data_IF_194012752333
#
_entry.id   IF_194012752333
#
_cell.length_a   1.000
_cell.length_b   1.000
_cell.length_c   1.000
_cell.angle_alpha   90.00
_cell.angle_beta   90.00
_cell.angle_gamma   90.00
#
_symmetry.space_group_name_H-M   'P 1'
#
loop_
_entity.id
_entity.type
_entity.pdbx_description
1 polymer ?
#
# COMPACT_ATOMS: atom_id res chain seq x y z
N UNK A 1 27.93 -64.86 -53.52
CA UNK A 1 26.76 -65.14 -52.81
C UNK A 1 26.10 -63.94 -52.65
N UNK A 2 25.18 -63.60 -53.25
CA UNK A 2 24.47 -62.54 -53.68
C UNK A 2 23.23 -63.12 -52.74
N UNK A 3 23.15 -62.49 -51.47
CA UNK A 3 21.85 -62.54 -50.69
C UNK A 3 20.47 -61.32 -51.57
N UNK A 4 19.65 -61.91 -51.77
CA UNK A 4 18.70 -61.33 -52.17
C UNK A 4 17.87 -61.21 -50.96
N UNK A 5 17.73 -60.66 -50.00
CA UNK A 5 16.60 -60.15 -49.19
C UNK A 5 15.45 -59.66 -50.35
N UNK A 6 14.42 -60.59 -50.35
CA UNK A 6 13.18 -59.90 -50.82
C UNK A 6 12.61 -59.31 -49.61
N UNK A 7 12.61 -57.55 -50.32
CA UNK A 7 11.67 -56.56 -49.88
C UNK A 7 10.59 -57.52 -49.60
N UNK A 8 9.67 -57.33 -48.40
CA UNK A 8 8.45 -57.86 -48.38
C UNK A 8 7.67 -56.54 -48.01
N UNK A 9 6.85 -55.82 -48.95
CA UNK A 9 6.62 -54.60 -48.33
C UNK A 9 5.19 -54.79 -47.50
N UNK A 10 4.71 -55.39 -47.18
CA UNK A 10 3.70 -55.88 -46.30
C UNK A 10 3.90 -55.93 -44.84
N UNK A 11 5.52 -56.27 -44.42
CA UNK A 11 5.94 -56.38 -43.50
C UNK A 11 6.18 -55.38 -42.99
N UNK A 12 7.02 -54.35 -43.85
CA UNK A 12 7.15 -52.73 -43.65
C UNK A 12 6.07 -52.35 -43.05
N UNK A 13 5.00 -52.37 -44.16
CA UNK A 13 3.75 -51.17 -43.91
C UNK A 13 3.22 -51.86 -42.36
N UNK A 14 3.17 -53.22 -41.93
CA UNK A 14 2.49 -53.69 -41.07
C UNK A 14 3.57 -53.08 -39.81
N UNK A 15 4.71 -53.17 -39.68
CA UNK A 15 6.06 -52.66 -38.78
C UNK A 15 5.50 -50.99 -38.75
N UNK A 16 5.39 -50.36 -39.56
CA UNK A 16 4.90 -49.08 -38.91
C UNK A 16 3.84 -48.52 -38.74
N UNK A 17 2.54 -49.34 -39.17
CA UNK A 17 1.21 -49.38 -38.47
C UNK A 17 1.52 -49.70 -36.96
N UNK A 18 2.59 -50.75 -36.18
CA UNK A 18 2.18 -50.62 -35.30
C UNK A 18 3.53 -49.85 -34.64
N UNK A 19 3.91 -49.26 -35.31
CA UNK A 19 4.91 -48.27 -34.48
C UNK A 19 4.12 -46.72 -34.51
N UNK A 20 3.54 -46.39 -35.13
CA UNK A 20 2.08 -45.24 -34.93
C UNK A 20 1.53 -45.72 -34.02
N UNK A 21 0.53 -46.63 -34.06
CA UNK A 21 0.01 -46.92 -32.88
C UNK A 21 0.23 -46.94 -31.38
N UNK A 22 1.76 -47.71 -31.52
CA UNK A 22 2.15 -47.24 -30.02
C UNK A 22 2.59 -45.94 -29.48
N UNK A 23 2.74 -45.07 -31.01
CA UNK A 23 2.94 -43.61 -30.83
C UNK A 23 1.64 -43.34 -30.15
N UNK A 24 0.72 -43.12 -30.57
CA UNK A 24 -0.84 -42.97 -30.46
C UNK A 24 -1.06 -43.37 -29.18
N UNK A 25 -0.69 -44.79 -28.76
CA UNK A 25 -1.38 -44.80 -27.10
C UNK A 25 -0.09 -43.92 -26.25
N UNK A 26 1.01 -44.18 -26.42
CA UNK A 26 1.87 -43.39 -25.73
C UNK A 26 1.38 -41.77 -25.34
N UNK A 27 1.07 -41.00 -26.33
CA UNK A 27 0.25 -39.96 -26.55
C UNK A 27 -1.09 -39.46 -25.61
N UNK A 28 -1.76 -40.95 -25.62
CA UNK A 28 -3.13 -40.52 -24.97
C UNK A 28 -3.22 -41.44 -23.56
N UNK A 29 -2.00 -41.87 -23.33
CA UNK A 29 -1.85 -42.27 -21.83
C UNK A 29 -0.81 -41.14 -21.00
N UNK A 30 -0.08 -40.22 -21.67
CA UNK A 30 0.28 -39.14 -21.17
C UNK A 30 -0.27 -38.12 -20.78
N UNK A 31 -1.50 -38.06 -21.94
CA UNK A 31 -2.10 -37.21 -22.06
C UNK A 31 -3.45 -37.43 -20.77
N UNK A 32 -3.78 -38.32 -20.49
CA UNK A 32 -4.63 -39.10 -19.41
C UNK A 32 -3.94 -39.14 -18.23
N UNK A 33 -2.88 -39.07 -18.07
CA UNK A 33 -1.68 -39.03 -16.97
C UNK A 33 -1.77 -37.34 -16.58
N UNK A 34 -1.45 -36.48 -17.42
CA UNK A 34 -1.43 -34.89 -17.21
C UNK A 34 -2.85 -34.43 -16.74
N UNK A 35 -4.06 -34.90 -17.70
CA UNK A 35 -5.51 -34.78 -17.02
C UNK A 35 -5.78 -34.61 -15.55
N UNK A 36 -5.53 -36.30 -15.26
CA UNK A 36 -5.84 -36.65 -13.94
C UNK A 36 -4.67 -36.26 -13.00
N UNK A 37 -3.41 -35.50 -13.07
CA UNK A 37 -2.41 -34.75 -12.21
C UNK A 37 -3.61 -33.16 -12.14
N UNK A 38 -3.62 -32.92 -13.44
CA UNK A 38 -4.25 -31.39 -12.95
C UNK A 38 -5.85 -31.30 -12.34
N UNK A 39 -6.73 -32.67 -12.30
CA UNK A 39 -8.02 -33.07 -11.74
C UNK A 39 -7.62 -32.71 -10.40
N UNK A 40 -6.68 -33.60 -10.14
CA UNK A 40 -6.12 -33.97 -8.88
C UNK A 40 -5.19 -32.60 -8.05
N UNK A 41 -4.76 -31.39 -8.62
CA UNK A 41 -4.71 -30.22 -8.00
C UNK A 41 -5.41 -29.51 -7.92
N UNK A 42 -6.36 -29.38 -9.20
CA UNK A 42 -7.84 -28.31 -8.67
C UNK A 42 -8.59 -28.34 -8.04
N UNK A 43 -9.27 -29.98 -8.48
CA UNK A 43 -10.66 -30.35 -7.70
C UNK A 43 -10.56 -29.66 -5.39
N UNK A 44 -9.15 -30.43 -4.91
CA UNK A 44 -9.52 -29.75 -3.92
C UNK A 44 -9.41 -27.83 -3.21
N UNK A 45 -8.79 -26.89 -4.54
CA UNK A 45 -9.25 -25.98 -5.02
C UNK A 45 -10.34 -25.76 -5.00
N UNK A 46 -11.28 -26.22 -6.16
CA UNK A 46 -12.52 -25.87 -6.62
C UNK A 46 -13.29 -26.22 -5.08
N UNK A 47 -13.03 -27.16 -4.55
CA UNK A 47 -14.26 -27.37 -3.28
C UNK A 47 -13.78 -26.73 -2.61
N UNK A 48 -12.60 -26.14 -1.97
CA UNK A 48 -12.35 -25.21 -1.10
C UNK A 48 -13.24 -23.87 -1.25
N UNK A 49 -12.58 -23.42 -2.25
CA UNK A 49 -13.49 -22.50 -3.37
C UNK A 49 -15.28 -21.90 -3.23
N UNK A 50 -15.75 -23.63 -3.52
CA UNK A 50 -17.05 -23.83 -3.13
C UNK A 50 -17.94 -23.49 -1.88
N UNK A 51 -16.90 -23.86 -0.73
CA UNK A 51 -17.39 -24.13 0.58
C UNK A 51 -16.72 -22.89 0.89
N UNK A 52 -16.18 -22.09 0.68
CA UNK A 52 -15.65 -20.23 0.89
C UNK A 52 -16.97 -19.41 0.67
N UNK A 53 -17.07 -19.61 -0.37
CA UNK A 53 -18.38 -19.04 -1.49
C UNK A 53 -19.74 -19.16 -0.85
N UNK A 54 -19.93 -20.33 -0.35
CA UNK A 54 -21.44 -20.67 0.15
C UNK A 54 -21.40 -20.29 1.66
N UNK A 55 -20.40 -20.13 2.40
CA UNK A 55 -20.39 -19.89 3.67
C UNK A 55 -20.37 -17.92 3.88
N UNK A 56 -19.56 -17.30 3.13
CA UNK A 56 -19.78 -15.97 2.24
C UNK A 56 -20.85 -15.47 2.05
N UNK A 57 -21.89 -16.65 1.04
CA UNK A 57 -23.14 -16.22 0.87
C UNK A 57 -24.19 -16.39 2.47
N UNK A 58 -23.09 -17.07 3.49
CA UNK A 58 -24.80 -17.25 4.00
C UNK A 58 -24.37 -16.07 5.34
N UNK A 59 -23.11 -15.38 5.78
CA UNK A 59 -22.87 -14.97 6.62
C UNK A 59 -22.91 -13.30 5.83
N UNK A 60 -22.76 -12.84 4.48
CA UNK A 60 -23.00 -11.49 4.31
C UNK A 60 -24.00 -10.91 4.33
N UNK A 61 -24.76 -11.11 4.74
CA UNK A 61 -26.17 -10.70 5.25
C UNK A 61 -26.33 -10.15 6.01
N UNK A 62 -25.29 -9.98 7.40
CA UNK A 62 -24.33 -9.91 8.83
C UNK A 62 -23.32 -9.30 8.17
N UNK A 63 -22.05 -10.03 7.60
CA UNK A 63 -21.01 -9.18 8.02
C UNK A 63 -21.16 -7.98 6.70
N UNK A 64 -21.69 -8.46 5.21
CA UNK A 64 -21.46 -7.51 4.31
C UNK A 64 -19.93 -7.13 3.69
N UNK A 65 -19.11 -8.40 3.97
CA UNK A 65 -18.08 -8.65 3.71
C UNK A 65 -17.41 -7.80 2.62
N UNK A 66 -18.23 -7.48 1.34
CA UNK A 66 -17.32 -6.94 0.06
C UNK A 66 -17.49 -5.62 0.23
N UNK A 67 -18.37 -5.09 1.21
CA UNK A 67 -18.85 -3.65 1.32
C UNK A 67 -17.94 -2.83 1.93
N UNK A 68 -17.39 -1.56 1.41
CA UNK A 68 -16.34 -0.64 1.97
C UNK A 68 -16.53 0.68 1.13
N UNK A 69 -17.07 1.92 2.42
CA UNK A 69 -17.30 3.06 1.79
C UNK A 69 -16.50 3.67 1.34
N UNK A 70 -15.09 3.55 1.57
CA UNK A 70 -13.57 4.22 0.30
C UNK A 70 -13.55 3.32 -0.86
N UNK A 71 -14.32 2.15 -1.02
CA UNK A 71 -14.07 2.34 -2.01
C UNK A 71 -15.19 2.68 -3.14
N UNK A 72 -16.33 3.05 -2.46
CA UNK A 72 -17.70 3.35 -3.03
C UNK A 72 -17.02 5.33 -3.61
N UNK A 73 -16.24 5.97 -2.59
CA UNK A 73 -15.83 7.06 -3.01
C UNK A 73 -14.76 7.25 -4.10
N UNK A 74 -14.50 6.04 -4.69
CA UNK A 74 -13.43 5.48 -5.83
C UNK A 74 -12.18 6.56 -5.29
N UNK A 75 -11.80 6.65 -4.07
CA UNK A 75 -10.56 7.75 -3.91
C UNK A 75 -9.23 7.79 -5.30
N UNK A 76 -9.01 8.89 -5.57
CA UNK A 76 -7.98 9.41 -6.46
C UNK A 76 -6.62 10.22 -5.02
N UNK A 77 -5.58 10.70 -5.11
CA UNK A 77 -4.98 10.90 -4.39
C UNK A 77 -5.32 12.09 -3.56
N UNK A 78 -6.09 13.26 -4.32
CA UNK A 78 -6.71 14.27 -3.90
C UNK A 78 -8.10 13.51 -2.76
N UNK A 79 -8.70 12.83 -2.90
CA UNK A 79 -9.83 12.12 -1.76
C UNK A 79 -9.11 11.36 -0.88
N UNK A 80 -7.84 10.68 -1.19
CA UNK A 80 -7.36 10.22 0.02
C UNK A 80 -6.38 11.57 1.00
N UNK A 81 -6.57 12.69 0.59
CA UNK A 81 -5.84 13.45 1.05
C UNK A 81 -6.97 14.61 1.91
N UNK A 82 -8.36 14.76 1.42
CA UNK A 82 -9.47 15.28 1.40
C UNK A 82 -9.53 14.38 2.84
N UNK A 83 -9.78 13.06 3.30
CA UNK A 83 -10.53 11.99 4.40
C UNK A 83 -8.64 11.93 5.40
N UNK A 84 -7.65 11.94 4.81
CA UNK A 84 -6.94 12.45 5.90
C UNK A 84 -7.20 14.02 6.68
N UNK A 85 -7.20 15.06 5.82
CA UNK A 85 -7.33 16.51 6.50
C UNK A 85 -8.72 16.65 7.21
N UNK A 86 -9.89 15.54 6.51
CA UNK A 86 -10.82 16.03 7.50
C UNK A 86 -10.60 15.39 9.06
N UNK A 87 -9.84 13.89 8.78
CA UNK A 87 -9.62 13.58 10.24
C UNK A 87 -8.53 13.97 11.44
N UNK A 88 -7.68 14.47 10.77
CA UNK A 88 -6.75 15.56 11.53
C UNK A 88 -7.18 17.10 12.08
N UNK A 89 -8.62 17.61 11.14
CA UNK A 89 -8.76 18.82 11.71
C UNK A 89 -9.89 18.27 13.20
N UNK A 90 -9.66 19.20 14.26
CA UNK A 90 -9.98 18.64 15.56
C UNK A 90 -11.99 19.75 15.17
N UNK A 91 -12.11 20.32 14.73
CA UNK A 91 -13.34 21.03 13.86
C UNK A 91 -14.13 20.25 12.75
N UNK A 92 -13.55 19.17 12.24
CA UNK A 92 -13.80 18.02 11.63
C UNK A 92 -15.45 17.65 11.57
N UNK A 93 -16.38 17.07 10.32
CA UNK A 93 -17.07 16.30 10.50
C UNK A 93 -17.49 15.08 11.42
N UNK A 94 -16.09 14.41 11.50
CA UNK A 94 -16.21 13.27 12.13
C UNK A 94 -16.51 13.85 14.15
N UNK A 95 -16.45 14.81 14.42
CA UNK A 95 -17.10 15.52 15.80
C UNK A 95 -16.28 14.85 16.85
N UNK A 96 -14.95 14.00 16.92
CA UNK A 96 -14.16 13.87 17.73
C UNK A 96 -13.18 14.51 18.80
N UNK A 97 -13.43 16.01 18.75
CA UNK A 97 -12.51 17.30 18.64
C UNK A 97 -11.43 16.91 18.28
N UNK A 98 -10.19 17.10 19.58
CA UNK A 98 -8.92 16.90 19.40
C UNK A 98 -7.96 15.21 19.32
N UNK A 99 -9.09 14.52 19.31
CA UNK A 99 -8.63 13.12 19.48
C UNK A 99 -8.17 12.28 18.47
N UNK A 100 -8.27 12.79 17.36
CA UNK A 100 -7.51 12.22 16.10
C UNK A 100 -6.64 13.02 16.21
N UNK A 101 -5.94 14.02 16.46
CA UNK A 101 -4.98 14.88 15.96
C UNK A 101 -4.15 14.45 16.79
N UNK A 102 -4.59 14.38 18.25
CA UNK A 102 -3.50 13.93 19.56
C UNK A 102 -2.66 12.86 19.12
N UNK A 103 -3.83 11.70 19.05
CA UNK A 103 -2.94 10.55 18.64
C UNK A 103 -2.44 10.19 17.04
N UNK A 104 -2.20 11.77 16.43
CA UNK A 104 -1.72 11.37 15.19
C UNK A 104 0.14 12.43 15.65
N UNK A 105 0.00 13.22 16.57
CA UNK A 105 1.17 14.10 16.68
C UNK A 105 1.60 12.83 17.73
N UNK A 106 0.83 12.42 18.86
CA UNK A 106 1.91 11.30 19.77
C UNK A 106 2.47 10.53 19.19
N UNK A 107 1.72 9.82 17.90
CA UNK A 107 2.35 8.92 17.20
C UNK A 107 3.70 9.29 16.02
N UNK A 108 3.68 10.74 15.96
CA UNK A 108 4.91 11.34 14.69
C UNK A 108 5.76 11.34 15.94
N UNK A 109 6.04 12.07 16.75
CA UNK A 109 6.71 11.83 17.98
C UNK A 109 7.79 10.87 17.93
N UNK A 110 7.21 9.31 17.98
CA UNK A 110 7.87 8.16 17.77
C UNK A 110 8.91 8.01 16.81
N UNK A 111 8.36 8.71 15.58
CA UNK A 111 9.56 8.58 14.31
C UNK A 111 10.56 9.62 14.68
N UNK A 112 10.81 10.45 15.45
CA UNK A 112 11.85 11.53 15.00
C UNK A 112 12.53 11.06 16.37
N UNK A 113 14.19 11.88 15.90
CA UNK A 113 15.03 11.88 16.89
C UNK A 113 15.01 13.07 17.63
N UNK A 114 15.69 12.86 19.07
CA UNK A 114 15.30 13.87 19.96
C UNK A 114 16.48 14.90 19.57
N UNK A 115 15.78 16.10 19.00
CA UNK A 115 15.88 17.11 18.59
C UNK A 115 15.21 18.58 19.12
N UNK A 116 15.58 19.60 19.02
CA UNK A 116 14.98 20.64 19.10
C UNK A 116 13.52 20.96 18.54
N UNK A 117 13.41 20.47 17.28
CA UNK A 117 12.21 20.32 16.47
C UNK A 117 11.60 19.47 17.47
N UNK A 118 11.82 18.20 17.84
CA UNK A 118 10.74 17.27 18.28
C UNK A 118 10.56 17.88 19.77
N UNK A 119 11.31 18.94 20.17
CA UNK A 119 11.07 19.33 21.58
C UNK A 119 9.80 20.85 21.26
N UNK A 120 9.93 21.68 20.42
CA UNK A 120 9.12 22.83 19.72
C UNK A 120 7.82 21.83 19.16
N UNK A 121 7.55 20.60 18.53
CA UNK A 121 6.43 19.82 18.51
C UNK A 121 5.86 19.63 19.94
N UNK A 122 6.64 19.27 20.84
CA UNK A 122 6.01 19.23 22.18
C UNK A 122 5.02 20.13 23.23
N UNK A 123 5.84 21.09 22.64
CA UNK A 123 4.93 22.22 22.61
C UNK A 123 3.95 23.20 22.03
N UNK A 124 3.27 22.69 21.19
CA UNK A 124 2.33 22.68 20.11
C UNK A 124 1.11 23.20 20.64
N UNK A 125 0.45 24.09 20.92
CA UNK A 125 -1.35 24.50 21.18
C UNK A 125 -2.26 23.61 19.68
N UNK A 126 -2.79 22.74 20.60
CA UNK A 126 -3.08 22.26 19.27
C UNK A 126 -4.88 22.79 19.20
N UNK A 127 -5.17 23.35 20.17
CA UNK A 127 -6.51 24.19 20.20
C UNK A 127 -6.71 25.05 19.41
N UNK A 128 -5.23 25.79 18.46
CA UNK A 128 -5.36 26.87 17.61
C UNK A 128 -4.72 26.32 16.11
N UNK A 129 -4.77 25.09 15.71
CA UNK A 129 -5.08 24.31 14.44
C UNK A 129 -5.67 24.59 13.48
N UNK A 130 -4.96 24.68 12.34
CA UNK A 130 -5.76 24.76 11.18
C UNK A 130 -5.24 23.67 9.98
N UNK A 131 -5.91 22.95 9.44
CA UNK A 131 -5.74 22.17 8.58
C UNK A 131 -6.45 22.79 7.06
N UNK A 132 -5.38 23.02 6.03
CA UNK A 132 -5.69 23.36 4.87
C UNK A 132 -4.94 21.80 3.67
N UNK A 133 -5.55 22.21 2.80
CA UNK A 133 -5.40 21.22 1.58
C UNK A 133 -5.15 21.63 0.69
N UNK A 134 -3.88 21.42 -0.31
CA UNK A 134 -3.81 21.91 -1.70
C UNK A 134 -2.80 23.28 -1.24
N UNK A 135 -2.14 23.48 -0.18
CA UNK A 135 -2.16 24.99 -0.14
C UNK A 135 -0.63 25.47 -0.91
N UNK A 136 -0.72 26.72 -1.16
CA UNK A 136 -0.21 27.16 -2.65
C UNK A 136 1.13 27.38 -2.02
N UNK A 137 2.37 27.02 -2.34
CA UNK A 137 3.73 27.71 -2.01
C UNK A 137 4.04 29.08 -3.08
N UNK A 138 4.79 29.73 -2.26
CA UNK A 138 5.61 30.95 -3.04
C UNK A 138 5.14 31.40 -4.41
N UNK A 139 6.38 29.72 -4.58
CA UNK A 139 6.03 29.09 -6.18
C UNK A 139 5.00 28.59 -7.10
N UNK A 140 3.64 28.31 -6.51
CA UNK A 140 2.59 27.81 -7.10
C UNK A 140 2.39 26.76 -6.96
N UNK A 141 3.32 25.70 -6.39
CA UNK A 141 3.23 24.36 -6.12
C UNK A 141 2.28 24.28 -5.02
N UNK A 142 1.73 23.11 -4.55
CA UNK A 142 0.54 22.79 -3.66
C UNK A 142 0.68 21.52 -2.80
N UNK A 143 1.41 21.83 -1.68
CA UNK A 143 1.17 20.58 -0.39
C UNK A 143 0.05 19.70 -0.27
N UNK A 144 -0.06 18.27 -0.80
CA UNK A 144 -1.79 17.91 -0.57
C UNK A 144 -2.29 18.23 0.98
N UNK A 145 -2.14 18.26 1.97
CA UNK A 145 -2.01 18.46 3.45
C UNK A 145 -0.83 19.26 4.12
N UNK A 146 -1.73 20.82 4.32
CA UNK A 146 -0.89 21.33 5.60
C UNK A 146 -1.77 21.69 6.36
N UNK A 147 -0.88 21.63 8.26
CA UNK A 147 -1.13 21.85 9.63
C UNK A 147 -0.43 22.69 10.21
N UNK A 148 -1.19 23.98 10.37
CA UNK A 148 -0.93 24.98 10.76
C UNK A 148 -0.99 24.85 12.43
N UNK A 149 0.19 24.94 13.33
CA UNK A 149 -0.21 25.36 14.76
C UNK A 149 0.60 26.96 15.06
N UNK A 150 0.93 27.27 16.16
CA UNK A 150 1.51 29.05 16.39
C UNK A 150 2.37 28.11 16.64
N UNK A 151 3.59 28.96 15.96
CA UNK A 151 5.15 28.47 16.15
C UNK A 151 5.50 27.37 15.10
N UNK A 152 4.83 26.20 14.86
CA UNK A 152 5.13 25.06 14.18
C UNK A 152 3.85 24.58 13.05
N UNK A 153 4.82 24.03 11.84
CA UNK A 153 3.81 23.43 10.66
C UNK A 153 4.04 22.29 10.32
N UNK A 154 3.27 21.65 9.83
CA UNK A 154 3.69 20.40 9.13
C UNK A 154 2.90 19.72 7.82
N UNK A 155 3.71 19.88 6.86
CA UNK A 155 3.48 19.83 5.11
C UNK A 155 2.87 18.09 5.34
N UNK A 156 2.10 17.40 4.48
CA UNK A 156 1.96 16.07 4.20
C UNK A 156 2.64 15.96 2.58
N UNK A 157 2.84 15.39 1.97
CA UNK A 157 2.74 14.93 0.80
C UNK A 157 2.32 13.68 0.39
N UNK A 158 0.91 13.31 -0.20
CA UNK A 158 0.35 12.39 -0.15
C UNK A 158 0.50 11.23 -1.52
N UNK A 159 1.45 10.16 -1.81
CA UNK A 159 1.60 9.23 -3.06
C UNK A 159 1.35 8.02 -3.07
N UNK A 160 -0.30 7.79 -2.71
CA UNK A 160 -0.75 6.11 -3.11
C UNK A 160 -0.40 5.24 -4.12
N UNK A 161 -0.29 6.00 -5.24
CA UNK A 161 -0.16 5.38 -6.46
C UNK A 161 1.44 5.68 -7.03
N UNK A 162 1.74 7.39 -7.45
CA UNK A 162 2.85 7.58 -8.04
C UNK A 162 3.48 8.25 -7.27
N UNK A 163 4.98 8.37 -7.79
CA UNK A 163 6.05 9.00 -6.96
C UNK A 163 6.20 10.62 -7.44
N UNK A 164 6.99 11.16 -6.87
CA UNK A 164 6.73 12.57 -6.39
C UNK A 164 7.05 13.51 -8.16
N UNK A 165 6.93 14.63 -8.07
CA UNK A 165 7.02 15.09 -9.46
C UNK A 165 8.88 15.79 -9.06
N UNK A 166 9.27 15.96 -10.21
CA UNK A 166 10.78 16.26 -9.40
C UNK A 166 10.90 17.78 -9.11
N UNK A 167 12.02 17.74 -8.27
CA UNK A 167 12.19 18.70 -6.93
C UNK A 167 11.43 18.92 -6.23
N UNK A 168 10.06 18.10 -6.14
CA UNK A 168 8.80 18.27 -5.48
C UNK A 168 9.12 18.74 -4.14
N UNK A 169 9.83 17.57 -3.17
CA UNK A 169 10.46 17.81 -1.93
C UNK A 169 11.26 18.60 -1.43
N UNK A 170 12.00 18.82 -2.62
CA UNK A 170 13.35 20.44 -2.31
C UNK A 170 12.79 21.84 -2.09
N UNK A 171 11.46 21.69 -3.18
CA UNK A 171 10.83 23.04 -2.85
C UNK A 171 10.01 23.38 -2.20
N UNK A 172 9.49 22.28 -1.66
CA UNK A 172 8.44 22.07 -0.20
C UNK A 172 9.53 22.32 1.34
N UNK A 173 10.77 21.68 1.09
CA UNK A 173 11.24 22.59 2.21
C UNK A 173 11.58 23.57 2.62
N UNK A 174 12.20 24.28 1.20
CA UNK A 174 13.02 25.91 1.20
C UNK A 174 11.56 26.38 1.88
N UNK A 175 10.49 26.33 1.21
CA UNK A 175 9.29 26.54 1.26
C UNK A 175 8.85 26.84 2.88
N UNK A 176 8.85 25.83 3.68
CA UNK A 176 7.90 25.37 5.31
C UNK A 176 9.29 25.70 6.13
N UNK A 177 10.70 25.69 5.80
CA UNK A 177 11.87 26.25 6.54
C UNK A 177 11.49 28.06 6.73
N UNK A 178 11.13 28.34 5.58
CA UNK A 178 10.82 29.94 5.98
C UNK A 178 9.82 30.38 6.35
N UNK A 179 8.70 29.71 6.01
CA UNK A 179 6.98 29.97 6.43
C UNK A 179 7.19 29.48 8.35
N UNK A 180 7.52 27.91 8.40
CA UNK A 180 7.51 28.04 10.00
C UNK A 180 8.67 28.34 10.70
N UNK A 181 9.37 29.24 10.22
CA UNK A 181 10.31 29.88 11.01
C UNK A 181 12.08 28.73 11.68
N UNK A 182 12.05 28.20 10.27
CA UNK A 182 12.94 26.60 11.34
C UNK A 182 11.74 25.72 12.16
N UNK A 183 10.79 25.83 12.67
CA UNK A 183 9.46 24.80 13.00
C UNK A 183 8.60 24.19 12.37
N UNK A 184 9.34 22.91 11.46
CA UNK A 184 8.23 22.58 10.58
C UNK A 184 8.58 20.84 10.55
N UNK A 185 7.46 20.27 10.00
CA UNK A 185 7.77 18.82 9.43
C UNK A 185 7.48 18.30 8.17
N UNK A 186 8.22 18.21 7.33
CA UNK A 186 8.02 17.35 5.93
C UNK A 186 7.08 16.11 6.47
N UNK A 187 6.27 15.76 6.11
CA UNK A 187 6.08 14.07 5.87
C UNK A 187 6.44 13.78 4.18
N UNK A 188 6.86 12.68 3.50
CA UNK A 188 6.63 12.00 2.39
C UNK A 188 5.73 10.72 2.74
N UNK A 189 4.54 10.51 2.64
CA UNK A 189 3.89 9.40 2.52
C UNK A 189 3.54 8.83 1.27
N UNK A 190 3.98 7.48 1.55
CA UNK A 190 4.28 6.55 0.11
C UNK A 190 2.83 5.58 -0.03
N UNK A 191 2.32 5.40 -0.58
CA UNK A 191 1.30 3.92 -0.49
C UNK A 191 1.86 2.46 0.11
N UNK A 192 3.13 2.40 -0.14
CA UNK A 192 4.13 1.50 -0.57
C UNK A 192 5.55 1.13 0.02
N UNK A 193 5.72 2.47 0.30
CA UNK A 193 6.94 2.36 1.12
C UNK A 193 7.94 3.25 0.17
N UNK A 194 7.69 3.01 -1.16
CA UNK A 194 8.71 4.05 -1.47
C UNK A 194 9.60 5.09 -1.40
N UNK A 195 10.90 4.69 -1.39
CA UNK A 195 11.83 6.39 -0.79
C UNK A 195 11.16 7.58 -1.91
N UNK A 196 11.28 8.49 -1.22
CA UNK A 196 11.98 9.99 -2.05
C UNK A 196 12.57 9.96 -2.83
N UNK A 197 12.17 10.82 -3.93
CA UNK A 197 13.51 10.99 -5.35
C UNK A 197 13.77 12.16 -5.69
N UNK A 198 12.83 12.94 -5.16
CA UNK A 198 12.59 14.47 -5.80
C UNK A 198 13.95 15.49 -4.96
N UNK A 199 14.41 14.83 -3.35
CA UNK A 199 15.51 15.74 -2.64
C UNK A 199 16.67 14.44 -2.61
N UNK A 200 17.85 15.45 -2.45
CA UNK A 200 18.92 14.31 -2.67
C UNK A 200 19.34 13.98 -1.42
N UNK A 201 19.86 12.96 -1.32
CA UNK A 201 19.95 11.80 -0.25
C UNK A 201 20.48 12.95 0.62
N UNK A 202 21.37 13.39 0.93
CA UNK A 202 22.64 14.19 1.88
C UNK A 202 21.89 14.88 2.43
N UNK A 203 20.68 15.45 1.75
CA UNK A 203 19.74 17.08 2.48
C UNK A 203 18.48 15.59 3.04
N UNK A 204 18.09 15.18 2.69
CA UNK A 204 17.77 13.68 3.16
C UNK A 204 17.71 13.60 4.64
N UNK A 205 19.16 12.80 4.85
CA UNK A 205 19.23 12.68 6.20
C UNK A 205 19.56 13.39 6.97
N UNK A 206 20.20 14.52 6.68
CA UNK A 206 20.65 16.08 7.32
C UNK A 206 19.03 16.22 7.93
N UNK A 207 18.09 16.17 7.45
CA UNK A 207 16.62 16.46 7.45
C UNK A 207 15.89 15.54 8.45
N UNK A 208 16.34 14.48 8.84
CA UNK A 208 16.06 13.37 8.99
C UNK A 208 16.28 13.26 10.62
N UNK A 209 17.64 13.88 10.27
CA UNK A 209 18.79 14.19 12.04
C UNK A 209 18.09 15.03 12.55
N UNK A 210 17.67 16.21 11.92
CA UNK A 210 17.14 17.45 12.43
C UNK A 210 15.71 17.52 12.66
N UNK A 211 15.23 16.22 12.54
CA UNK A 211 13.62 15.48 12.92
C UNK A 211 12.69 16.67 11.88
N UNK A 212 13.16 17.24 10.71
CA UNK A 212 12.39 18.13 9.76
C UNK A 212 11.91 17.44 8.70
N UNK A 213 12.46 16.02 8.38
CA UNK A 213 11.86 15.12 7.30
C UNK A 213 11.58 13.95 7.94
N UNK A 214 10.35 13.21 6.80
CA UNK A 214 9.90 11.78 7.43
C UNK A 214 9.72 10.78 6.45
N UNK A 215 9.64 10.32 6.25
CA UNK A 215 9.57 9.35 5.04
C UNK A 215 8.99 7.90 5.43
N UNK A 216 7.35 7.77 5.17
CA UNK A 216 6.60 6.84 5.65
C UNK A 216 5.61 6.00 4.48
N UNK A 217 5.15 5.30 5.16
CA UNK A 217 4.07 4.22 4.24
C UNK A 217 2.54 4.77 4.56
N UNK A 218 2.09 3.94 4.37
CA UNK A 218 0.79 3.77 4.29
C UNK A 218 0.41 2.48 5.25
N UNK A 219 1.32 1.87 5.35
CA UNK A 219 1.32 0.37 6.48
C UNK A 219 1.76 0.43 7.78
N UNK A 220 2.79 1.44 7.41
CA UNK A 220 3.78 2.00 8.69
C UNK A 220 3.14 2.85 9.45
N UNK A 221 2.71 3.58 8.74
CA UNK A 221 2.30 5.28 9.46
C UNK A 221 0.78 5.60 9.92
N UNK A 222 -0.12 5.35 8.34
CA UNK A 222 -1.14 5.86 8.11
C UNK A 222 -2.35 4.75 8.93
N UNK A 223 -2.27 3.60 8.19
CA UNK A 223 -2.89 2.61 8.96
C UNK A 223 -2.60 2.59 10.77
N UNK A 224 -1.18 2.41 11.13
CA UNK A 224 -1.74 2.66 12.63
C UNK A 224 -2.42 3.93 13.36
N UNK A 225 -2.29 4.76 12.57
CA UNK A 225 -2.85 6.15 13.38
C UNK A 225 -4.30 5.78 12.85
N UNK A 226 -4.80 5.15 12.31
CA UNK A 226 -6.31 4.97 11.82
C UNK A 226 -6.99 3.90 12.82
N UNK A 227 -5.63 3.05 13.37
CA UNK A 227 -5.82 2.03 14.16
C UNK A 227 -6.03 2.86 15.67
N UNK A 228 -5.21 3.56 16.18
CA UNK A 228 -5.20 4.52 16.82
C UNK A 228 -7.03 4.80 17.38
N UNK A 229 -7.25 6.22 16.19
CA UNK A 229 -8.38 7.15 15.72
C UNK A 229 -9.47 5.90 16.33
N UNK A 230 -9.38 4.61 16.27
CA UNK A 230 -10.55 3.74 15.37
C UNK A 230 -10.81 2.95 17.70
N UNK A 231 -9.50 3.23 18.30
CA UNK A 231 -9.52 2.95 19.27
C UNK A 231 -10.21 3.56 20.44
N UNK A 232 -9.66 5.50 20.03
CA UNK A 232 -9.96 5.84 20.77
C UNK A 232 -11.71 6.48 20.24
N UNK A 233 -12.43 6.12 19.12
CA UNK A 233 -13.49 7.29 18.82
C UNK A 233 -14.86 6.30 19.59
N UNK A 234 -15.29 7.41 20.21
CA UNK A 234 -16.69 7.37 20.72
C UNK A 234 -17.82 7.57 19.80
N UNK A 235 -17.72 7.86 18.79
CA UNK A 235 -18.80 7.71 17.82
C UNK A 235 -18.72 6.52 16.30
N UNK A 236 -19.75 5.72 16.83
CA UNK A 236 -19.98 4.64 16.16
C UNK A 236 -19.90 4.29 15.14
N UNK A 237 -20.74 5.12 14.13
CA UNK A 237 -20.33 5.56 12.41
C UNK A 237 -18.99 6.33 12.11
N UNK A 238 -18.65 6.91 13.08
CA UNK A 238 -16.56 6.91 12.54
C UNK A 238 -16.37 5.65 12.86
N UNK A 239 -16.60 5.24 13.68
CA UNK A 239 -15.72 4.15 13.59
C UNK A 239 -15.45 2.82 12.71
N UNK A 240 -17.17 3.12 12.13
CA UNK A 240 -17.26 2.08 11.25
C UNK A 240 -16.28 2.73 9.73
N UNK A 241 -16.50 3.87 9.53
CA UNK A 241 -15.60 4.53 8.31
C UNK A 241 -14.09 4.32 8.65
N UNK A 242 -13.29 4.47 9.83
CA UNK A 242 -12.21 4.08 10.28
C UNK A 242 -11.42 2.98 9.59
N UNK A 243 -12.58 1.60 10.24
CA UNK A 243 -12.39 0.37 9.74
C UNK A 243 -12.22 0.24 8.75
N UNK A 244 -13.51 0.50 7.84
CA UNK A 244 -13.28 0.50 6.33
C UNK A 244 -11.94 1.10 5.81
N UNK A 245 -11.45 2.32 6.39
CA UNK A 245 -10.59 2.95 5.47
C UNK A 245 -9.11 1.83 5.98
N UNK A 246 -8.91 1.66 7.07
CA UNK A 246 -7.75 0.27 7.48
C UNK A 246 -7.84 -0.74 6.32
N UNK A 247 -9.30 -1.44 6.39
CA UNK A 247 -9.50 -2.51 5.39
C UNK A 247 -8.96 -2.59 4.08
N UNK A 248 -9.47 -1.02 3.77
CA UNK A 248 -9.16 -0.24 1.81
C UNK A 248 -7.13 -0.03 1.79
N UNK A 249 -7.04 0.22 3.04
CA UNK A 249 -5.38 0.01 2.98
C UNK A 249 -5.25 -1.33 2.95
N UNK A 250 -4.74 -2.16 3.36
CA UNK A 250 -4.46 -3.52 3.59
C UNK A 250 -5.10 -4.00 2.23
N UNK A 251 -6.20 -3.91 1.47
CA UNK A 251 -6.35 -4.56 0.07
C UNK A 251 -5.74 -4.00 -0.81
N UNK A 252 -5.80 -2.86 -0.58
CA UNK A 252 -5.02 -2.30 -1.94
C UNK A 252 -3.29 -2.08 -1.82
N UNK A 253 -2.96 -1.50 -0.64
CA UNK A 253 -1.25 -1.85 -0.37
C UNK A 253 -0.72 -2.44 0.48
N UNK A 254 -0.41 -4.11 -0.69
CA UNK A 254 0.15 -4.62 0.30
C UNK A 254 2.17 -4.67 0.14
N UNK A 255 2.50 -4.21 1.41
CA UNK A 255 3.72 -4.10 0.85
C UNK A 255 4.84 -5.14 0.35
N UNK A 256 5.44 -4.93 -1.11
CA UNK A 256 6.07 -6.30 -1.19
C UNK A 256 7.67 -6.90 -0.29
N UNK A 257 6.85 -8.36 -0.11
CA UNK A 257 8.04 -9.15 0.88
C UNK A 257 9.46 -9.26 0.02
N UNK A 258 10.24 -8.31 0.23
CA UNK A 258 11.42 -8.43 -0.43
C UNK A 258 11.67 -10.20 -0.19
N UNK A 259 11.90 -10.80 -1.18
CA UNK A 259 12.71 -12.61 -1.05
C UNK A 259 13.82 -12.14 -0.88
N UNK A 260 14.47 -12.87 0.36
CA UNK A 260 15.90 -12.49 0.25
C UNK A 260 16.54 -13.87 -0.32
N UNK A 261 16.26 -14.71 -1.31
CA UNK A 261 16.72 -15.35 -2.05
C UNK A 261 17.31 -15.13 -3.30
N UNK A 262 17.85 -13.46 -3.36
CA UNK A 262 18.80 -12.85 -4.59
C UNK A 262 20.15 -13.08 -3.87
N UNK A 263 20.81 -13.46 -2.89
CA UNK A 263 22.13 -13.64 -2.24
C UNK A 263 22.84 -15.35 -1.80
N UNK A 264 22.43 -15.76 -3.21
CA UNK A 264 23.51 -16.76 -3.49
C UNK A 264 23.09 -17.07 -4.49
N UNK A 265 24.93 -16.84 -5.48
CA UNK A 265 25.17 -17.58 -6.59
C UNK A 265 26.17 -16.57 -7.54
N UNK A 266 27.11 -16.36 -6.85
CA UNK A 266 28.63 -16.27 -7.55
C UNK A 266 29.38 -16.17 -6.49
N UNK A 267 29.91 -17.46 -6.69
CA UNK A 267 31.39 -17.75 -5.66
C UNK A 267 31.65 -18.65 -7.23
#
# INVERSE_FOLDING_TARGET
MEVNMEYNPESYYKSLDRFFQGLRNFYSETQTTYERRLTNFFQPLIFRYRVAKEIKKQTDKYLASDFNLIELIKPDENRISDLVALLLNPKGEHGQGETFLKEFIEYLKGFLEKTENLKALGQIDISQVSVEKEFATYEGRRIDIFVKFPGFVIGIENKPWAGERDRQLADYNEFLQNFGNENYILIYLDGWGREATSMDEQTKEKLKQEGKFLEVSYNNFLKPWLIKCYKECEAEKVRWFLKDFVNWIEDNFKEEVENEERKEGTD
#
